data_IF_217947889642
#
_entry.id   IF_217947889642
#
_cell.length_a   1.000
_cell.length_b   1.000
_cell.length_c   1.000
_cell.angle_alpha   90.00
_cell.angle_beta   90.00
_cell.angle_gamma   90.00
#
_symmetry.space_group_name_H-M   'P 1'
#
loop_
_entity.id
_entity.type
_entity.pdbx_description
1 polymer ?
#
# COMPACT_ATOMS: atom_id res chain seq x y z
N UNK A 1 37.54 -23.11 -67.50
CA UNK A 1 39.06 -22.23 -67.52
C UNK A 1 38.79 -21.50 -65.98
N UNK A 2 39.42 -22.13 -65.05
CA UNK A 2 39.46 -21.77 -64.04
C UNK A 2 40.20 -20.19 -63.45
N UNK A 3 39.43 -19.29 -62.79
CA UNK A 3 40.17 -18.31 -62.43
C UNK A 3 39.86 -17.91 -61.11
N UNK A 4 40.88 -17.98 -60.05
CA UNK A 4 41.10 -18.09 -58.21
C UNK A 4 40.93 -17.03 -57.68
N UNK A 5 40.27 -17.28 -56.44
CA UNK A 5 40.62 -16.71 -54.90
C UNK A 5 41.68 -16.57 -54.92
N UNK A 6 42.35 -15.31 -54.57
CA UNK A 6 43.43 -15.12 -53.12
C UNK A 6 43.51 -13.56 -52.54
N UNK A 7 43.08 -13.75 -51.04
CA UNK A 7 43.58 -13.44 -50.26
C UNK A 7 43.72 -12.25 -49.77
N UNK A 8 43.10 -11.87 -48.87
CA UNK A 8 43.61 -11.05 -47.70
C UNK A 8 44.29 -9.95 -47.51
N UNK A 9 43.48 -8.49 -46.36
CA UNK A 9 44.31 -8.12 -45.49
C UNK A 9 45.32 -6.65 -45.60
N UNK A 10 44.35 -5.77 -44.88
CA UNK A 10 45.43 -4.89 -43.92
C UNK A 10 44.85 -3.17 -44.25
N UNK A 11 43.89 -3.13 -43.66
CA UNK A 11 43.77 -1.68 -42.46
C UNK A 11 44.14 -0.33 -43.39
N UNK A 12 43.61 0.85 -42.97
CA UNK A 12 43.40 1.52 -41.90
C UNK A 12 42.10 2.62 -42.02
N UNK A 13 42.09 3.08 -40.16
CA UNK A 13 40.98 3.34 -39.40
C UNK A 13 40.27 4.77 -40.27
N UNK A 14 38.98 5.24 -40.51
CA UNK A 14 38.79 6.52 -39.83
C UNK A 14 37.74 6.61 -38.97
N UNK A 15 37.53 6.77 -37.69
CA UNK A 15 36.81 6.79 -36.62
C UNK A 15 35.46 7.03 -36.85
N UNK A 16 34.60 6.15 -36.98
CA UNK A 16 33.00 6.72 -36.38
C UNK A 16 33.45 6.24 -34.70
N UNK A 17 32.90 7.22 -34.61
CA UNK A 17 32.60 7.44 -32.95
C UNK A 17 31.59 6.08 -32.56
N UNK A 18 31.77 5.42 -31.58
CA UNK A 18 30.99 4.04 -30.75
C UNK A 18 29.84 5.19 -30.41
N UNK A 19 28.78 4.92 -30.67
CA UNK A 19 27.38 5.59 -30.10
C UNK A 19 26.99 4.30 -29.67
N UNK A 20 27.49 4.44 -27.91
CA UNK A 20 26.74 3.44 -26.99
C UNK A 20 25.16 2.92 -27.87
N UNK A 21 24.90 2.17 -27.66
CA UNK A 21 23.60 1.53 -27.88
C UNK A 21 22.81 2.18 -26.91
N UNK A 22 21.74 3.12 -26.77
CA UNK A 22 21.35 3.12 -25.57
C UNK A 22 20.99 2.06 -24.68
N UNK A 23 21.69 2.69 -22.73
CA UNK A 23 21.51 1.66 -21.90
C UNK A 23 19.83 1.10 -22.20
N UNK A 24 18.82 0.44 -21.95
CA UNK A 24 17.82 0.35 -21.96
C UNK A 24 17.74 0.61 -20.75
N UNK A 25 17.84 1.71 -19.79
CA UNK A 25 17.68 1.99 -18.32
C UNK A 25 16.28 1.57 -17.85
N UNK A 26 16.15 0.50 -17.23
CA UNK A 26 15.06 -0.29 -16.80
C UNK A 26 14.36 0.60 -15.50
N UNK A 27 14.45 1.63 -15.25
CA UNK A 27 13.92 2.71 -14.31
C UNK A 27 12.64 3.16 -14.48
N UNK A 28 11.65 2.91 -13.37
CA UNK A 28 10.36 3.36 -13.45
C UNK A 28 10.17 4.06 -12.04
N UNK A 29 9.47 5.09 -12.23
CA UNK A 29 8.92 5.70 -10.97
C UNK A 29 7.32 5.65 -10.90
N UNK A 30 7.07 5.24 -9.61
CA UNK A 30 5.51 4.69 -9.59
C UNK A 30 4.60 5.67 -7.64
N UNK A 31 3.42 6.36 -8.44
CA UNK A 31 2.73 6.34 -6.87
C UNK A 31 1.98 5.44 -6.55
N UNK A 32 1.83 5.58 -5.57
CA UNK A 32 1.07 4.69 -5.06
C UNK A 32 0.23 5.22 -3.18
N UNK A 33 -1.11 4.67 -3.52
CA UNK A 33 -1.71 5.15 -2.06
C UNK A 33 -0.65 4.20 -1.06
N UNK A 34 -0.88 4.96 0.16
CA UNK A 34 -0.24 4.62 1.53
C UNK A 34 -1.33 3.61 2.15
N UNK A 35 -1.36 3.78 3.45
CA UNK A 35 -2.09 3.53 4.22
C UNK A 35 -3.50 3.72 3.83
N UNK A 36 -4.45 2.53 3.65
CA UNK A 36 -5.59 2.85 2.49
C UNK A 36 -6.43 1.30 3.34
N UNK A 37 -7.43 1.67 4.05
CA UNK A 37 -8.75 0.77 4.44
C UNK A 37 -9.87 0.55 4.05
N UNK A 38 -10.02 0.89 2.55
CA UNK A 38 -11.20 0.32 1.95
C UNK A 38 -12.69 1.33 1.97
N UNK A 39 -13.85 0.83 1.79
CA UNK A 39 -15.20 1.76 2.43
C UNK A 39 -16.00 0.14 2.23
N UNK A 40 -15.68 -0.82 3.94
CA UNK A 40 -16.55 -1.53 4.42
C UNK A 40 -17.99 -1.52 4.81
N UNK A 41 -18.53 -0.46 5.17
CA UNK A 41 -19.64 0.46 5.44
C UNK A 41 -20.09 1.50 4.87
N UNK A 42 -19.24 1.71 4.03
CA UNK A 42 -19.87 2.99 3.29
C UNK A 42 -19.52 2.94 1.54
N UNK A 43 -20.46 3.77 1.07
CA UNK A 43 -20.48 3.52 -0.79
C UNK A 43 -18.64 3.75 -1.01
N UNK A 44 -18.48 3.31 -2.60
CA UNK A 44 -17.47 3.68 -2.92
C UNK A 44 -17.29 4.95 -3.35
N UNK A 45 -15.68 5.04 -3.92
CA UNK A 45 -15.03 6.67 -3.91
C UNK A 45 -16.07 7.12 -5.21
N UNK A 46 -16.35 8.15 -4.81
CA UNK A 46 -16.63 9.11 -5.63
C UNK A 46 -16.40 8.98 -7.70
N UNK A 47 -16.78 9.05 -8.54
CA UNK A 47 -16.60 9.19 -9.71
C UNK A 47 -15.54 9.81 -9.91
N UNK A 48 -14.37 9.54 -10.55
CA UNK A 48 -13.06 10.02 -10.69
C UNK A 48 -11.92 9.97 -9.33
N UNK A 49 -12.40 9.17 -8.37
CA UNK A 49 -11.64 9.16 -7.14
C UNK A 49 -11.50 7.39 -7.44
N UNK A 50 -9.95 6.81 -6.65
CA UNK A 50 -10.03 5.30 -6.76
C UNK A 50 -10.05 5.09 -5.13
N UNK A 51 -9.75 6.16 -4.03
CA UNK A 51 -9.47 6.29 -2.65
C UNK A 51 -10.51 6.87 -2.21
N UNK A 52 -11.54 6.68 -0.68
CA UNK A 52 -11.96 7.32 -0.17
C UNK A 52 -10.86 7.79 1.43
N UNK A 53 -10.78 9.00 1.90
CA UNK A 53 -9.91 9.62 2.80
C UNK A 53 -11.05 10.41 3.54
N UNK A 54 -11.43 9.47 5.24
CA UNK A 54 -12.08 10.61 5.65
C UNK A 54 -11.35 11.95 6.48
N UNK A 55 -12.37 12.71 6.62
CA UNK A 55 -11.99 13.86 6.98
C UNK A 55 -10.87 14.23 7.82
N UNK A 56 -9.89 14.63 8.38
CA UNK A 56 -9.05 14.57 9.07
C UNK A 56 -8.44 13.17 9.52
N UNK A 57 -8.18 12.18 8.46
CA UNK A 57 -7.40 11.11 8.36
C UNK A 57 -5.97 10.98 7.84
N UNK A 58 -4.62 11.09 8.04
CA UNK A 58 -3.59 10.78 7.68
C UNK A 58 -3.62 11.16 5.96
N UNK A 59 -3.16 11.35 4.95
CA UNK A 59 -3.25 11.04 3.44
C UNK A 59 -1.77 10.93 3.16
N UNK A 60 -1.43 9.51 3.01
CA UNK A 60 -0.15 9.07 3.04
C UNK A 60 -0.01 8.41 1.58
N UNK A 61 1.29 8.43 0.51
CA UNK A 61 1.27 7.77 -0.57
C UNK A 61 2.73 7.47 -0.54
N UNK A 62 2.91 6.59 -0.96
CA UNK A 62 4.30 5.31 -1.53
C UNK A 62 4.85 6.05 -2.65
N UNK A 63 5.98 6.16 -2.76
CA UNK A 63 6.70 6.91 -4.06
C UNK A 63 7.76 5.96 -4.25
N UNK A 64 7.59 5.34 -5.50
CA UNK A 64 8.60 4.26 -5.62
C UNK A 64 9.84 4.96 -6.72
N UNK A 65 11.07 3.96 -7.21
CA UNK A 65 11.95 3.86 -8.00
C UNK A 65 12.60 2.62 -8.06
N UNK A 66 11.66 1.53 -9.19
CA UNK A 66 11.90 0.48 -9.53
C UNK A 66 12.89 0.30 -10.85
N UNK A 67 14.48 -0.67 -10.50
CA UNK A 67 14.47 -1.08 -11.50
C UNK A 67 13.77 -2.28 -12.18
N UNK A 68 13.49 -2.59 -13.28
CA UNK A 68 12.59 -3.74 -13.18
C UNK A 68 13.37 -4.74 -14.49
N UNK A 69 14.79 -4.02 -14.34
CA UNK A 69 15.21 -4.60 -15.26
C UNK A 69 16.49 -5.84 -14.78
N UNK A 70 17.26 -6.55 -15.45
CA UNK A 70 18.55 -7.67 -15.39
C UNK A 70 19.53 -7.24 -15.16
N UNK A 71 20.28 -5.81 -15.29
CA UNK A 71 21.12 -5.73 -14.37
C UNK A 71 21.40 -4.11 -13.37
N UNK A 72 22.36 -3.89 -12.91
CA UNK A 72 22.13 -2.63 -11.86
C UNK A 72 21.84 -1.38 -12.64
N UNK A 73 21.23 -0.52 -12.00
CA UNK A 73 21.38 0.71 -12.51
C UNK A 73 21.87 1.62 -11.86
N UNK A 74 21.87 2.91 -11.89
CA UNK A 74 22.31 4.35 -11.18
C UNK A 74 20.97 5.15 -11.30
N UNK A 75 21.08 5.40 -10.06
CA UNK A 75 19.72 7.12 -9.83
C UNK A 75 20.78 7.91 -9.36
N UNK A 76 20.19 8.85 -9.69
CA UNK A 76 21.20 10.07 -9.91
C UNK A 76 20.60 10.97 -9.65
N UNK A 77 20.89 11.39 -7.86
CA UNK A 77 20.42 12.40 -7.35
C UNK A 77 20.63 13.78 -7.38
N UNK A 78 21.84 14.46 -7.70
CA UNK A 78 23.15 15.32 -7.46
C UNK A 78 22.83 15.41 -6.21
N UNK A 79 22.46 17.49 -5.80
CA UNK A 79 22.15 17.86 -5.22
C UNK A 79 21.23 18.01 -4.18
N UNK A 80 20.11 16.99 -5.05
CA UNK A 80 18.46 16.55 -4.33
C UNK A 80 18.72 15.95 -3.05
N UNK A 81 18.02 16.27 -1.99
CA UNK A 81 17.98 15.80 -0.68
C UNK A 81 16.99 14.90 -0.99
N UNK A 82 16.80 13.62 -0.35
CA UNK A 82 15.55 12.44 -0.27
C UNK A 82 13.87 13.33 -0.53
N UNK A 83 14.20 14.67 0.29
CA UNK A 83 12.74 15.19 0.61
C UNK A 83 12.21 15.96 -0.77
N UNK A 84 13.24 15.65 -1.54
CA UNK A 84 13.34 16.79 -2.78
C UNK A 84 13.20 16.03 -4.03
N UNK A 85 13.28 14.68 -3.72
CA UNK A 85 13.17 13.70 -5.10
C UNK A 85 12.23 13.74 -5.92
N UNK A 86 10.78 13.87 -5.50
CA UNK A 86 9.16 14.28 -6.00
C UNK A 86 8.70 15.74 -6.07
N UNK A 87 8.38 15.77 -6.96
CA UNK A 87 7.48 17.29 -7.31
C UNK A 87 5.94 16.47 -7.12
N UNK A 88 4.99 17.71 -6.34
CA UNK A 88 3.67 17.30 -6.89
C UNK A 88 3.20 18.30 -7.75
N UNK A 89 2.27 18.27 -8.03
CA UNK A 89 1.67 19.43 -9.09
C UNK A 89 0.08 18.71 -9.01
N UNK A 90 -0.96 19.85 -8.37
CA UNK A 90 -2.15 19.84 -8.13
C UNK A 90 -3.03 19.89 -9.14
N UNK A 91 -3.48 18.97 -9.82
CA UNK A 91 -4.27 19.08 -11.50
C UNK A 91 -5.96 19.36 -11.07
N UNK A 92 -6.38 18.75 -9.79
CA UNK A 92 -8.12 18.74 -9.09
C UNK A 92 -7.72 18.81 -8.04
N UNK A 93 -8.43 19.75 -6.69
CA UNK A 93 -8.97 20.28 -5.85
C UNK A 93 -10.23 20.63 -5.59
N UNK A 94 -10.92 20.48 -4.51
CA UNK A 94 -12.41 21.12 -4.45
C UNK A 94 -12.40 22.44 -4.85
N UNK A 95 -11.24 23.67 -4.39
CA UNK A 95 -11.25 24.86 -4.40
C UNK A 95 -10.16 25.67 -5.02
N UNK A 96 -9.98 26.91 -5.91
CA UNK A 96 -8.67 27.15 -6.49
C UNK A 96 -7.82 27.30 -4.60
N UNK A 97 -8.22 27.53 -3.96
CA UNK A 97 -7.42 28.51 -2.73
C UNK A 97 -6.37 27.03 -2.03
N UNK A 98 -7.26 26.02 -1.94
CA UNK A 98 -6.69 24.73 -1.36
C UNK A 98 -5.86 24.07 -2.64
N UNK A 99 -5.98 24.59 -4.09
CA UNK A 99 -5.12 23.72 -5.21
C UNK A 99 -3.62 24.59 -4.80
N UNK A 100 -3.39 25.90 -4.50
CA UNK A 100 -2.41 26.46 -3.83
C UNK A 100 -1.29 26.57 -2.79
N UNK A 101 -2.15 25.57 -2.12
CA UNK A 101 -1.62 25.70 -0.85
C UNK A 101 -1.10 24.16 -0.07
N UNK A 102 -1.32 22.93 -1.44
CA UNK A 102 -1.59 21.84 -1.44
C UNK A 102 0.11 21.39 -1.63
N UNK A 103 0.83 20.77 -0.86
CA UNK A 103 2.19 20.21 -1.16
C UNK A 103 2.15 18.38 -0.83
N UNK A 104 3.68 17.92 -0.68
CA UNK A 104 3.84 16.74 0.07
C UNK A 104 5.04 17.02 1.09
N UNK A 105 4.66 16.36 1.86
CA UNK A 105 6.23 15.64 2.74
C UNK A 105 6.67 14.71 2.58
N UNK A 106 7.75 14.97 2.04
CA UNK A 106 7.97 13.35 1.53
C UNK A 106 9.13 13.20 3.18
N UNK A 107 9.44 11.61 3.45
CA UNK A 107 9.99 10.87 4.86
C UNK A 107 12.20 11.44 4.45
N UNK A 108 13.35 11.77 4.84
CA UNK A 108 14.21 11.44 4.75
C UNK A 108 14.91 9.99 4.50
N UNK A 109 13.88 9.48 5.66
CA UNK A 109 14.44 8.19 5.30
C UNK A 109 13.83 7.25 4.40
N UNK A 110 14.76 6.94 3.41
CA UNK A 110 14.80 6.23 2.36
C UNK A 110 14.76 5.17 2.22
N UNK A 111 14.00 3.67 2.07
CA UNK A 111 13.96 2.35 2.05
C UNK A 111 14.80 1.47 0.45
N UNK A 112 15.82 0.86 0.47
CA UNK A 112 15.92 -0.09 -0.84
C UNK A 112 15.15 -1.13 -0.26
N UNK A 113 14.22 -1.49 -1.00
CA UNK A 113 13.28 -2.73 -0.80
C UNK A 113 14.07 -3.58 -1.65
N UNK A 114 14.37 -5.00 -1.41
CA UNK A 114 15.17 -6.23 -2.23
C UNK A 114 13.83 -7.35 -2.10
N UNK A 115 13.83 -8.11 -3.33
CA UNK A 115 13.22 -9.23 -3.37
C UNK A 115 12.57 -10.08 -1.44
N UNK A 116 13.74 -9.53 -1.41
CA UNK A 116 13.75 -10.94 0.17
C UNK A 116 14.12 -9.53 1.62
N UNK A 117 14.08 -8.67 1.73
CA UNK A 117 14.48 -7.79 2.95
C UNK A 117 14.56 -5.81 2.55
N UNK A 118 14.52 -5.25 3.52
CA UNK A 118 14.30 -4.15 3.18
C UNK A 118 15.77 -3.31 3.98
N UNK A 119 16.35 -2.27 3.26
CA UNK A 119 17.43 -1.45 3.69
C UNK A 119 17.50 -0.55 4.13
N UNK A 120 18.03 0.28 5.23
CA UNK A 120 18.43 1.95 5.17
C UNK A 120 19.28 2.04 3.87
N UNK A 121 18.68 3.44 2.97
CA UNK A 121 19.17 3.81 1.84
C UNK A 121 20.31 5.03 2.82
N UNK A 122 21.66 4.71 2.64
CA UNK A 122 22.66 6.02 2.88
C UNK A 122 23.11 6.41 1.55
N UNK A 123 21.65 8.16 1.59
CA UNK A 123 21.62 8.90 0.45
C UNK A 123 22.99 9.87 0.10
N UNK A 124 23.05 9.45 -1.14
CA UNK A 124 23.69 10.10 -2.24
C UNK A 124 23.62 10.74 -3.52
N UNK A 125 24.78 10.80 -3.67
CA UNK A 125 24.65 11.91 -5.14
C UNK A 125 24.21 10.89 -6.73
N UNK A 126 24.47 9.88 -6.15
CA UNK A 126 24.76 8.81 -7.16
C UNK A 126 24.42 7.16 -6.47
N UNK A 127 23.26 6.52 -6.15
CA UNK A 127 22.39 5.78 -5.79
C UNK A 127 22.43 4.32 -6.56
N UNK A 128 23.36 3.27 -6.27
CA UNK A 128 23.34 2.31 -6.81
C UNK A 128 21.94 1.41 -7.01
N UNK A 129 21.10 0.91 -7.74
CA UNK A 129 19.97 -0.03 -7.56
C UNK A 129 19.92 -0.98 -8.28
N UNK A 130 19.88 -1.94 -7.47
CA UNK A 130 20.08 -3.73 -8.17
C UNK A 130 18.66 -3.97 -8.82
N UNK A 131 18.93 -5.19 -9.99
CA UNK A 131 18.15 -5.71 -10.58
C UNK A 131 16.75 -5.82 -9.48
N UNK A 132 15.73 -5.76 -10.15
CA UNK A 132 14.34 -5.99 -9.50
C UNK A 132 13.72 -5.16 -8.03
N UNK A 133 14.94 -4.23 -7.61
CA UNK A 133 15.29 -3.58 -6.43
C UNK A 133 14.32 -2.04 -6.72
N UNK A 134 13.79 -1.66 -5.65
CA UNK A 134 13.06 0.09 -5.58
C UNK A 134 13.74 0.79 -4.62
N UNK A 135 13.99 1.93 -4.86
CA UNK A 135 14.17 2.61 -3.37
C UNK A 135 12.53 3.43 -3.27
N UNK A 136 12.39 3.12 -1.90
CA UNK A 136 10.90 3.30 -1.13
C UNK A 136 11.18 4.98 -0.33
N UNK A 137 10.23 5.66 -0.62
CA UNK A 137 9.64 7.31 -0.03
C UNK A 137 8.31 6.78 0.76
N UNK A 138 8.48 7.01 1.52
CA UNK A 138 7.08 7.40 2.12
C UNK A 138 6.84 8.85 2.35
N UNK A 139 5.83 9.78 2.09
CA UNK A 139 5.19 11.08 1.40
C UNK A 139 3.51 10.75 2.45
N UNK A 140 3.25 12.49 2.71
CA UNK A 140 1.97 12.60 3.23
C UNK A 140 1.83 13.88 2.49
N UNK A 141 0.69 14.06 2.03
CA UNK A 141 -0.23 15.00 1.51
C UNK A 141 -0.25 16.03 2.57
N UNK A 142 0.04 17.85 2.31
CA UNK A 142 0.39 18.64 3.48
C UNK A 142 -0.79 19.47 2.83
N UNK A 143 -1.21 20.35 3.60
CA UNK A 143 -1.90 21.60 3.02
C UNK A 143 -1.73 22.63 4.70
N UNK A 144 -1.60 24.04 4.07
CA UNK A 144 -1.92 24.90 5.39
C UNK A 144 -2.98 24.97 6.42
N UNK A 145 -3.86 24.66 5.99
CA UNK A 145 -5.55 24.26 6.72
C UNK A 145 -4.45 22.82 7.52
N UNK A 146 -5.57 22.67 8.59
CA UNK A 146 -5.19 21.68 9.93
C UNK A 146 -6.24 20.44 8.81
N UNK A 147 -7.13 20.57 8.27
CA UNK A 147 -8.26 19.40 7.60
C UNK A 147 -8.32 20.34 5.92
N UNK A 148 -7.67 19.46 5.41
CA UNK A 148 -8.41 19.51 3.85
C UNK A 148 -9.88 19.39 3.79
N UNK A 149 -10.84 20.25 2.71
CA UNK A 149 -11.99 20.29 2.80
C UNK A 149 -12.62 19.00 1.95
N UNK A 150 -13.64 18.56 2.03
CA UNK A 150 -14.40 17.55 1.29
C UNK A 150 -14.09 17.49 0.11
N UNK A 151 -13.98 16.43 -0.87
CA UNK A 151 -14.07 16.48 -2.25
C UNK A 151 -13.22 15.45 -3.03
N UNK A 152 -13.06 15.51 -4.16
CA UNK A 152 -12.00 15.23 -4.97
C UNK A 152 -10.96 15.55 -5.61
N UNK A 153 -9.61 14.72 -5.44
CA UNK A 153 -8.57 15.61 -5.64
C UNK A 153 -7.51 14.27 -6.61
N UNK A 154 -7.36 15.32 -7.29
CA UNK A 154 -6.12 14.77 -8.58
C UNK A 154 -4.60 14.89 -8.11
N UNK A 155 -4.12 14.39 -7.70
CA UNK A 155 -1.89 14.83 -7.73
C UNK A 155 -1.38 14.32 -8.93
N UNK A 156 -0.38 15.12 -9.75
CA UNK A 156 0.13 14.59 -10.37
C UNK A 156 1.86 14.74 -9.56
N UNK A 157 2.55 13.61 -9.53
CA UNK A 157 3.90 12.82 -9.31
C UNK A 157 4.90 13.14 -9.82
N UNK A 158 5.89 14.10 -9.52
CA UNK A 158 6.53 13.41 -10.72
C UNK A 158 8.22 13.29 -10.07
N UNK A 159 8.84 12.34 -10.38
CA UNK A 159 10.28 12.30 -10.27
C UNK A 159 10.94 13.32 -10.78
N UNK A 160 12.05 13.90 -9.88
CA UNK A 160 12.95 14.89 -10.32
C UNK A 160 14.86 14.39 -10.12
N UNK A 161 14.56 12.79 -9.62
CA UNK A 161 15.77 12.20 -9.59
C UNK A 161 15.84 11.39 -11.34
N UNK A 162 17.08 11.45 -11.96
CA UNK A 162 17.91 11.27 -13.47
C UNK A 162 18.07 9.65 -13.19
N UNK A 163 18.13 9.07 -14.43
CA UNK A 163 19.12 7.64 -15.03
C UNK A 163 20.41 8.54 -14.91
N UNK A 164 21.65 7.43 -15.04
CA UNK A 164 22.85 7.54 -15.38
C UNK A 164 23.15 8.17 -16.84
N UNK A 165 22.18 8.22 -17.69
CA UNK A 165 22.14 8.88 -18.76
C UNK A 165 21.88 10.50 -18.33
N UNK A 166 21.63 11.20 -17.48
CA UNK A 166 20.71 12.35 -17.10
C UNK A 166 19.39 12.45 -17.47
N UNK A 167 19.24 10.96 -17.69
CA UNK A 167 17.72 11.43 -18.16
C UNK A 167 16.63 11.33 -17.46
N UNK A 168 15.32 11.83 -17.61
CA UNK A 168 14.28 11.84 -16.59
C UNK A 168 13.40 10.02 -16.77
N UNK A 169 13.56 10.30 -15.48
CA UNK A 169 12.95 8.60 -15.23
C UNK A 169 11.54 8.14 -15.36
N UNK A 170 10.84 7.52 -16.30
CA UNK A 170 9.76 7.80 -16.80
C UNK A 170 8.95 7.03 -15.67
N UNK A 171 7.16 8.14 -15.48
CA UNK A 171 6.86 7.26 -14.62
C UNK A 171 5.65 6.23 -15.08
N UNK A 172 5.45 5.06 -14.59
CA UNK A 172 4.66 4.09 -14.38
C UNK A 172 3.39 4.10 -13.82
N UNK A 173 3.30 5.03 -12.73
CA UNK A 173 2.19 5.83 -12.49
C UNK A 173 2.53 7.24 -11.60
N UNK A 174 1.72 8.27 -12.23
CA UNK A 174 2.10 9.69 -11.96
C UNK A 174 0.77 9.91 -11.07
N UNK A 175 -0.53 9.66 -10.87
CA UNK A 175 -1.47 10.26 -10.96
C UNK A 175 -2.29 9.36 -9.32
N UNK A 176 -2.33 10.55 -8.42
CA UNK A 176 -2.95 9.90 -6.93
C UNK A 176 -4.07 10.55 -7.48
N UNK A 177 -5.28 9.52 -7.57
CA UNK A 177 -6.81 10.09 -7.40
C UNK A 177 -7.86 9.76 -5.96
N UNK A 178 -7.73 10.72 -5.01
CA UNK A 178 -8.61 9.82 -4.13
C UNK A 178 -10.00 11.20 -3.80
N UNK A 179 -10.75 11.03 -2.92
CA UNK A 179 -11.57 11.58 -2.49
C UNK A 179 -11.60 11.92 -0.93
N UNK A 180 -12.41 13.26 -0.39
CA UNK A 180 -11.70 13.87 0.59
C UNK A 180 -13.13 14.10 1.51
N UNK A 181 -13.62 12.73 2.64
CA UNK A 181 -15.44 12.87 2.51
C UNK A 181 -15.34 13.70 4.27
N UNK A 182 -16.44 14.02 4.28
CA UNK A 182 -17.15 14.28 5.35
C UNK A 182 -17.98 13.19 6.28
N UNK A 183 -17.54 13.29 7.98
CA UNK A 183 -18.34 12.16 8.96
C UNK A 183 -19.55 12.92 8.52
N UNK A 184 -20.78 12.08 7.47
CA UNK A 184 -21.97 13.01 7.77
C UNK A 184 -23.19 11.37 8.21
N UNK A 185 -22.81 10.17 7.70
CA UNK A 185 -24.20 9.22 7.50
C UNK A 185 -23.84 8.48 8.77
N UNK A 186 -24.56 8.00 9.40
CA UNK A 186 -24.51 6.70 10.16
C UNK A 186 -23.31 5.55 9.47
N UNK A 187 -23.48 5.15 8.52
CA UNK A 187 -22.89 4.53 7.91
C UNK A 187 -21.13 4.97 7.97
N UNK A 188 -21.02 6.32 7.66
CA UNK A 188 -19.97 7.14 7.69
C UNK A 188 -18.86 6.81 8.96
N UNK A 189 -19.86 6.74 10.43
CA UNK A 189 -19.45 6.82 11.70
C UNK A 189 -19.09 5.43 11.55
N UNK A 190 -19.58 4.43 11.28
CA UNK A 190 -19.11 3.16 11.30
C UNK A 190 -17.50 2.67 10.64
N UNK A 191 -17.75 3.38 8.91
CA UNK A 191 -16.75 3.05 8.38
C UNK A 191 -15.50 3.96 9.02
N UNK A 192 -15.10 4.93 9.42
CA UNK A 192 -14.32 5.62 10.76
C UNK A 192 -14.05 4.67 11.79
N UNK A 193 -14.94 4.24 12.38
CA UNK A 193 -14.64 3.42 13.22
C UNK A 193 -13.95 2.08 13.15
N UNK A 194 -14.26 1.52 11.99
CA UNK A 194 -13.67 -0.02 11.61
C UNK A 194 -11.96 0.61 11.05
N UNK A 195 -12.16 1.67 10.29
CA UNK A 195 -10.73 1.90 9.87
C UNK A 195 -9.63 2.53 10.95
N UNK A 196 -10.45 3.39 11.67
CA UNK A 196 -9.21 3.53 13.00
C UNK A 196 -9.12 2.37 14.09
N UNK A 197 -10.16 1.35 13.90
CA UNK A 197 -9.82 -0.21 14.72
C UNK A 197 -8.55 -0.63 13.99
N UNK A 198 -8.60 -0.80 12.33
CA UNK A 198 -7.74 -1.58 11.64
C UNK A 198 -6.42 -0.90 11.99
N UNK A 199 -6.40 0.41 11.57
CA UNK A 199 -5.01 1.31 11.98
C UNK A 199 -4.27 0.67 12.90
N UNK A 200 -5.08 1.14 14.23
CA UNK A 200 -4.52 0.54 15.65
C UNK A 200 -4.07 -0.76 15.51
N UNK A 201 -4.91 -1.81 14.71
CA UNK A 201 -4.20 -3.23 15.37
C UNK A 201 -3.16 -3.27 14.03
N UNK A 202 -2.88 -3.16 12.78
CA UNK A 202 -1.61 -2.86 12.21
C UNK A 202 -0.56 -2.09 12.82
N UNK A 203 -0.84 -1.64 13.69
CA UNK A 203 0.12 -0.51 14.88
C UNK A 203 0.88 -1.40 16.18
N UNK A 204 0.09 -2.98 16.06
CA UNK A 204 0.10 -3.52 17.25
C UNK A 204 -0.50 -2.87 18.70
N UNK A 205 -1.01 -1.58 18.46
CA UNK A 205 -2.21 -1.14 19.37
C UNK A 205 -3.20 -1.93 20.01
N UNK A 206 -3.43 -2.95 20.60
CA UNK A 206 -4.30 -4.21 20.40
C UNK A 206 -5.50 -3.45 21.51
N UNK A 207 -5.29 -3.10 22.66
CA UNK A 207 -5.94 -2.60 23.53
C UNK A 207 -6.68 -1.34 23.02
N UNK A 208 -6.39 -0.65 22.36
CA UNK A 208 -6.78 1.15 21.56
C UNK A 208 -7.80 0.08 20.42
N UNK A 209 -7.12 -1.06 19.99
CA UNK A 209 -8.10 -1.68 18.93
C UNK A 209 -9.40 -2.06 19.67
N UNK A 210 -8.88 -2.77 20.58
CA UNK A 210 -10.73 -3.07 21.53
C UNK A 210 -11.72 -2.03 21.48
N UNK A 211 -11.01 -0.96 22.12
CA UNK A 211 -11.82 0.12 22.09
C UNK A 211 -12.78 0.18 21.08
N UNK A 212 -12.27 0.96 19.95
CA UNK A 212 -12.51 0.93 18.87
C UNK A 212 -14.04 -0.02 18.03
N UNK A 213 -13.67 -1.10 18.69
CA UNK A 213 -14.54 -2.50 18.25
C UNK A 213 -15.31 -2.34 19.01
N UNK A 214 -15.25 -2.10 20.08
CA UNK A 214 -16.54 -2.30 21.21
C UNK A 214 -17.12 -0.86 21.12
N UNK A 215 -16.68 0.27 20.75
CA UNK A 215 -17.75 1.06 20.40
C UNK A 215 -18.47 1.13 19.18
N UNK A 216 -17.21 0.44 17.83
CA UNK A 216 -18.22 -0.37 16.70
C UNK A 216 -19.76 -1.22 17.09
N UNK A 217 -19.32 -2.13 17.82
CA UNK A 217 -20.08 -2.86 17.96
C UNK A 217 -21.29 -2.61 19.08
N UNK A 218 -21.27 -1.23 19.71
CA UNK A 218 -22.15 -0.79 20.13
C UNK A 218 -22.86 0.07 19.58
N UNK A 219 -22.80 0.76 18.36
CA UNK A 219 -23.48 1.72 17.55
C UNK A 219 -24.06 0.58 16.56
N UNK A 220 -23.12 -0.44 16.07
CA UNK A 220 -23.51 -1.95 15.46
C UNK A 220 -23.51 -2.97 15.45
N UNK A 221 -24.21 -3.79 16.64
CA UNK A 221 -24.31 -5.00 16.99
C UNK A 221 -23.93 -6.24 15.96
N UNK A 222 -24.09 -5.81 14.66
CA UNK A 222 -24.11 -7.19 13.87
C UNK A 222 -23.15 -6.68 12.68
N UNK A 223 -21.73 -5.92 13.01
CA UNK A 223 -20.62 -5.63 12.41
C UNK A 223 -19.86 -6.79 12.27
N UNK A 224 -20.01 -7.77 11.07
CA UNK A 224 -19.19 -8.75 10.87
C UNK A 224 -17.46 -8.59 11.03
N UNK A 225 -17.25 -7.35 10.81
CA UNK A 225 -15.58 -6.67 10.12
C UNK A 225 -15.83 -6.42 12.17
N UNK A 226 -16.42 -5.87 12.65
CA UNK A 226 -16.01 -5.68 14.34
C UNK A 226 -15.83 -7.01 14.78
N UNK A 227 -16.81 -8.39 14.67
CA UNK A 227 -16.57 -9.32 15.87
C UNK A 227 -15.13 -10.16 14.64
N UNK A 228 -14.63 -9.73 13.57
CA UNK A 228 -13.52 -10.84 12.82
C UNK A 228 -12.18 -9.44 13.58
N UNK A 229 -12.48 -8.59 13.92
CA UNK A 229 -10.81 -8.16 14.61
C UNK A 229 -11.33 -8.56 15.76
N UNK A 230 -12.02 -8.16 16.48
CA UNK A 230 -12.30 -9.05 18.14
C UNK A 230 -11.43 -10.13 18.22
N UNK A 231 -11.96 -11.13 16.75
CA UNK A 231 -11.31 -12.55 16.67
C UNK A 231 -9.71 -12.50 16.20
N UNK A 232 -9.25 -11.85 16.03
CA UNK A 232 -7.83 -11.03 15.24
C UNK A 232 -7.07 -10.72 16.55
N UNK A 233 -7.42 -10.11 17.16
CA UNK A 233 -6.95 -9.37 18.88
C UNK A 233 -6.73 -10.89 19.64
N UNK A 234 -7.88 -11.67 19.86
CA UNK A 234 -7.78 -12.92 20.82
C UNK A 234 -7.05 -13.53 20.32
N UNK A 235 -6.76 -13.98 18.70
CA UNK A 235 -5.75 -14.76 18.53
C UNK A 235 -4.51 -14.65 18.97
N UNK A 236 -4.11 -13.27 18.78
CA UNK A 236 -2.61 -12.88 19.16
C UNK A 236 -2.37 -12.79 20.04
N UNK A 237 -3.59 -13.16 21.05
CA UNK A 237 -3.36 -12.42 22.80
C UNK A 237 -3.44 -14.17 23.23
N UNK A 238 -3.66 -15.39 22.38
CA UNK A 238 -3.58 -16.51 22.29
C UNK A 238 -4.79 -17.14 22.70
N UNK A 239 -5.19 -16.62 22.86
CA UNK A 239 -7.43 -16.72 23.59
C UNK A 239 -7.81 -17.23 22.56
N UNK A 240 -7.53 -18.78 21.93
CA UNK A 240 -8.64 -19.62 20.87
C UNK A 240 -9.59 -19.76 21.00
N UNK A 241 -10.04 -20.42 21.97
CA UNK A 241 -12.13 -20.05 22.31
C UNK A 241 -12.93 -18.76 21.86
N UNK A 242 -11.95 -17.65 22.52
CA UNK A 242 -12.60 -16.30 22.53
C UNK A 242 -12.16 -16.21 21.09
N UNK A 243 -11.09 -16.11 20.12
CA UNK A 243 -10.83 -16.09 18.65
C UNK A 243 -11.84 -17.14 17.96
N UNK A 244 -12.04 -18.44 18.36
CA UNK A 244 -13.21 -18.87 17.33
C UNK A 244 -14.63 -18.19 17.57
N UNK A 245 -14.56 -18.23 18.70
CA UNK A 245 -16.59 -17.97 19.19
C UNK A 245 -16.16 -16.48 18.41
N UNK A 246 -15.40 -15.21 18.40
CA UNK A 246 -15.85 -13.82 17.72
C UNK A 246 -15.64 -14.36 16.05
N UNK A 247 -15.00 -15.08 15.22
CA UNK A 247 -14.83 -15.98 13.67
C UNK A 247 -16.20 -16.30 13.90
N UNK A 248 -16.72 -17.04 14.70
CA UNK A 248 -17.89 -17.66 14.52
C UNK A 248 -18.98 -16.82 14.07
N UNK A 249 -19.32 -15.81 14.84
CA UNK A 249 -20.10 -15.02 15.29
C UNK A 249 -20.00 -14.02 13.68
N UNK A 250 -18.74 -13.64 13.29
CA UNK A 250 -18.38 -12.96 12.04
C UNK A 250 -18.74 -13.56 10.79
N UNK A 251 -18.92 -15.24 10.69
CA UNK A 251 -19.22 -15.89 9.63
C UNK A 251 -20.65 -16.06 9.83
N UNK A 252 -21.84 -15.98 10.89
CA UNK A 252 -22.99 -16.34 11.38
C UNK A 252 -23.69 -15.09 10.45
N UNK A 253 -23.07 -13.57 11.05
CA UNK A 253 -23.45 -12.36 10.22
C UNK A 253 -23.50 -12.31 8.77
N UNK A 254 -22.54 -12.78 8.21
CA UNK A 254 -22.56 -12.99 6.92
C UNK A 254 -23.45 -13.60 6.04
N UNK A 255 -23.37 -15.49 6.53
CA UNK A 255 -24.04 -15.84 6.27
C UNK A 255 -25.40 -16.23 6.46
N UNK A 256 -25.64 -15.20 7.23
CA UNK A 256 -27.97 -15.02 7.60
C UNK A 256 -27.96 -14.03 7.00
N UNK A 257 -27.24 -12.55 6.51
CA UNK A 257 -27.11 -11.65 5.75
C UNK A 257 -27.74 -10.56 6.98
N UNK A 258 -27.58 -11.00 8.28
CA UNK A 258 -27.63 -9.78 9.36
C UNK A 258 -26.40 -8.78 9.38
N UNK A 259 -25.30 -8.53 8.73
CA UNK A 259 -24.16 -7.24 8.40
C UNK A 259 -25.27 -6.54 7.13
N UNK A 260 -26.12 -6.54 7.32
CA UNK A 260 -26.99 -5.40 6.29
C UNK A 260 -26.53 -4.20 5.32
N UNK A 261 -25.50 -3.59 6.54
CA UNK A 261 -24.59 -2.64 6.26
C UNK A 261 -23.33 -2.84 5.10
N UNK A 262 -22.39 -3.68 5.64
CA UNK A 262 -21.51 -4.46 4.85
C UNK A 262 -22.04 -5.47 3.53
N UNK A 263 -23.08 -5.95 3.44
CA UNK A 263 -23.74 -6.66 2.28
C UNK A 263 -24.52 -5.67 1.31
N UNK A 264 -24.41 -4.35 1.62
CA UNK A 264 -24.97 -3.59 0.92
C UNK A 264 -24.10 -2.84 -0.53
N UNK A 265 -22.75 -2.64 0.25
CA UNK A 265 -21.61 -2.03 -0.48
C UNK A 265 -20.57 -3.27 -1.07
N UNK A 266 -20.11 -4.42 -0.32
CA UNK A 266 -19.60 -5.60 -1.03
C UNK A 266 -20.22 -6.20 -2.33
N UNK A 267 -19.19 -6.36 -2.95
CA UNK A 267 -19.92 -7.35 -4.27
C UNK A 267 -19.26 -8.54 -3.63
N UNK A 268 -20.10 -9.75 -4.32
CA UNK A 268 -20.53 -11.02 -4.02
C UNK A 268 -18.93 -12.23 -3.95
N UNK A 269 -18.02 -11.06 -4.54
CA UNK A 269 -16.75 -11.96 -4.55
C UNK A 269 -16.12 -11.60 -3.42
N UNK A 270 -16.13 -10.29 -2.87
CA UNK A 270 -15.77 -9.60 -1.59
C UNK A 270 -16.28 -10.35 -0.64
N UNK A 271 -17.93 -10.66 -0.54
CA UNK A 271 -18.37 -11.47 0.33
C UNK A 271 -17.82 -12.91 0.82
N UNK A 272 -18.00 -13.90 -0.72
CA UNK A 272 -17.19 -14.74 -0.51
C UNK A 272 -15.40 -15.02 -0.05
N UNK A 273 -14.89 -13.82 -0.34
CA UNK A 273 -13.59 -14.45 -0.22
C UNK A 273 -13.50 -13.44 1.45
N UNK A 274 -14.53 -12.75 2.40
CA UNK A 274 -14.83 -12.91 4.02
C UNK A 274 -14.61 -13.88 4.47
N UNK A 275 -15.77 -14.80 3.78
CA UNK A 275 -16.12 -16.20 4.10
C UNK A 275 -14.81 -16.83 4.28
N UNK A 276 -14.49 -16.61 2.96
CA UNK A 276 -13.29 -18.32 3.16
C UNK A 276 -12.50 -17.97 4.24
N UNK A 277 -11.64 -16.60 4.13
CA UNK A 277 -11.14 -15.88 5.31
C UNK A 277 -11.26 -16.42 6.95
N UNK A 278 -12.56 -15.94 6.90
CA UNK A 278 -13.14 -16.68 8.55
C UNK A 278 -12.62 -17.89 8.39
N UNK A 279 -13.57 -19.08 7.41
CA UNK A 279 -13.63 -20.44 7.49
C UNK A 279 -12.01 -21.08 7.67
N UNK A 280 -11.43 -20.43 6.53
CA UNK A 280 -9.64 -20.76 6.68
C UNK A 280 -9.36 -20.39 8.56
N UNK A 281 -9.39 -19.51 9.24
CA UNK A 281 -9.11 -18.90 10.61
C UNK A 281 -9.41 -20.10 11.82
N UNK A 282 -11.03 -20.01 11.29
CA UNK A 282 -11.55 -21.51 12.16
C UNK A 282 -10.85 -22.51 12.02
N UNK A 283 -10.80 -22.98 10.71
CA UNK A 283 -9.83 -24.45 10.65
C UNK A 283 -8.14 -24.32 11.26
N UNK A 284 -7.81 -23.72 11.27
CA UNK A 284 -6.11 -23.27 11.96
C UNK A 284 -6.60 -23.41 13.03
N UNK A 285 -7.45 -22.46 14.00
CA UNK A 285 -7.64 -22.91 15.66
C UNK A 285 -7.65 -23.82 15.80
N UNK A 286 -8.93 -24.76 15.12
CA UNK A 286 -9.42 -26.14 15.26
C UNK A 286 -8.73 -27.00 15.67
N UNK A 287 -7.86 -27.20 14.38
CA UNK A 287 -6.66 -27.83 14.29
C UNK A 287 -5.70 -27.90 15.68
N UNK A 288 -5.28 -26.82 15.98
CA UNK A 288 -4.19 -26.70 16.83
C UNK A 288 -4.83 -27.41 18.37
N UNK A 289 -6.09 -26.94 18.43
CA UNK A 289 -6.70 -27.14 20.05
C UNK A 289 -6.97 -28.76 19.64
N UNK A 290 -7.25 -29.59 18.92
CA UNK A 290 -6.84 -31.06 18.78
C UNK A 290 -5.84 -31.42 18.80
N UNK A 291 -4.67 -30.59 18.03
CA UNK A 291 -3.23 -31.29 18.89
C UNK A 291 -2.78 -30.91 19.98
N UNK A 292 -3.08 -29.64 20.98
CA UNK A 292 -2.55 -29.57 22.05
C UNK A 292 -3.63 -30.28 23.27
N UNK A 293 -4.65 -31.13 22.99
CA UNK A 293 -5.57 -32.31 23.42
C UNK A 293 -4.93 -32.91 23.68
N UNK A 294 -4.18 -33.78 22.08
CA UNK A 294 -3.31 -34.91 21.82
C UNK A 294 -2.16 -34.68 22.54
N UNK A 295 -1.21 -33.85 22.48
CA UNK A 295 -0.25 -33.76 23.06
C UNK A 295 -0.46 -33.99 24.55
N UNK A 296 -0.98 -33.43 25.30
CA UNK A 296 -1.32 -33.14 26.66
C UNK A 296 -2.01 -34.60 27.09
N UNK A 297 -2.16 -35.34 26.69
CA UNK A 297 -2.96 -36.53 26.71
C UNK A 297 -1.56 -37.83 26.63
N UNK A 298 -0.74 -37.47 25.88
CA UNK A 298 0.72 -38.66 26.05
C UNK A 298 1.47 -37.94 27.35
N UNK A 299 1.76 -36.99 27.91
CA UNK A 299 2.77 -36.30 28.18
C UNK A 299 2.22 -36.56 30.38
N UNK A 300 1.38 -37.86 30.26
CA UNK A 300 1.34 -38.18 31.42
C UNK A 300 1.69 -39.76 31.68
N UNK A 301 3.09 -39.77 32.18
CA UNK A 301 4.26 -40.67 32.46
C UNK A 301 3.43 -41.89 34.27
N UNK A 302 2.51 -42.84 33.79
CA UNK A 302 2.75 -43.36 34.85
C UNK A 302 3.94 -43.50 35.96
#
# INVERSE_FOLDING_TARGET
MVQPICVLLVSLAIGGAFSPQSVNEHLYSFVRVGENYGTTYTSPPAKGAYFVIFQGEPITVRLDILNDGSKKAMVIANELRPEEAFQVTVLKAPTPEVRGNLGIEVSPSVKLILPKTAIPVEWSERIELPPQARLYFEAKVTGEQEALPPGIYHLKFRCRLKSASGKEIPAHSEIFQFEIRAVETFEDRLEVLIREATRLFVREKYEETEKKVNELLLLYPNSAAGYGLKGSIAEVRGKKDEAIKAYRKALDLLRSGRDTIYLSYASNVGVEHSISGLVVALRSLQGELEGESHHKGQREPR
#
